data_IF_993291474739
#
_entry.id   IF_993291474739
#
_cell.length_a   1.000
_cell.length_b   1.000
_cell.length_c   1.000
_cell.angle_alpha   90.00
_cell.angle_beta   90.00
_cell.angle_gamma   90.00
#
_symmetry.space_group_name_H-M   'P 1'
#
loop_
_entity.id
_entity.type
_entity.pdbx_description
1 polymer ?
#
# COMPACT_ATOMS: atom_id res chain seq x y z
N UNK A 1 -2.65 3.63 2.16
CA UNK A 1 -2.02 2.42 2.89
C UNK A 1 -1.81 2.65 4.25
N UNK A 2 -2.60 3.35 5.23
CA UNK A 2 -1.96 3.77 6.47
C UNK A 2 -1.62 3.00 7.34
N UNK A 3 -0.41 2.97 8.12
CA UNK A 3 0.43 2.18 8.88
C UNK A 3 -0.36 2.94 10.33
N UNK A 4 -0.84 3.07 11.09
CA UNK A 4 -1.80 3.54 12.12
C UNK A 4 -3.22 2.98 11.97
N UNK A 5 -3.49 2.58 13.39
CA UNK A 5 -4.69 1.93 13.81
C UNK A 5 -5.61 3.25 13.82
N UNK A 6 -5.15 4.50 14.13
CA UNK A 6 -6.02 5.51 14.28
C UNK A 6 -6.50 6.09 12.93
N UNK A 7 -6.59 5.59 12.02
CA UNK A 7 -6.84 5.79 10.27
C UNK A 7 -7.12 5.01 9.37
N UNK A 8 -7.23 3.75 10.26
CA UNK A 8 -8.07 2.22 10.05
C UNK A 8 -9.09 2.44 9.07
N UNK A 9 -10.01 3.45 9.00
CA UNK A 9 -11.18 4.17 8.22
C UNK A 9 -10.82 4.95 7.15
N UNK A 10 -9.72 5.15 7.13
CA UNK A 10 -9.59 6.50 6.15
C UNK A 10 -9.81 5.69 4.73
N UNK A 11 -9.46 4.92 4.15
CA UNK A 11 -9.67 4.40 2.76
C UNK A 11 -11.30 4.26 2.54
N UNK A 12 -11.92 3.39 3.22
CA UNK A 12 -13.41 3.81 3.54
C UNK A 12 -14.14 4.89 3.33
N UNK A 13 -13.54 5.78 4.38
CA UNK A 13 -13.80 7.45 4.00
C UNK A 13 -13.55 7.92 2.91
N UNK A 14 -12.63 7.58 2.13
CA UNK A 14 -12.55 7.90 0.67
C UNK A 14 -12.67 7.74 -0.51
N UNK A 15 -13.11 6.44 0.49
CA UNK A 15 -14.52 5.57 -0.95
C UNK A 15 -15.50 6.43 -0.67
N UNK A 16 -15.97 7.02 0.19
CA UNK A 16 -17.74 7.57 0.32
C UNK A 16 -17.48 8.86 -0.37
N UNK A 17 -16.39 10.04 -0.17
CA UNK A 17 -16.30 11.06 -0.05
C UNK A 17 -15.80 11.44 -1.97
N UNK A 18 -14.98 10.75 -2.43
CA UNK A 18 -14.40 10.16 -3.94
C UNK A 18 -15.01 9.68 -4.45
N UNK A 19 -15.79 8.13 -4.62
CA UNK A 19 -15.96 7.29 -5.38
C UNK A 19 -17.57 7.75 -5.62
N UNK A 20 -18.22 7.93 -4.58
CA UNK A 20 -19.49 7.73 -4.45
C UNK A 20 -20.45 9.15 -4.74
N UNK A 21 -19.26 10.33 -4.72
CA UNK A 21 -19.56 12.22 -5.05
C UNK A 21 -19.12 11.93 -6.36
N UNK A 22 -18.19 11.33 -6.52
CA UNK A 22 -17.49 11.66 -8.30
C UNK A 22 -17.73 10.86 -9.50
N UNK A 23 -18.25 9.49 -9.00
CA UNK A 23 -18.72 8.39 -10.18
C UNK A 23 -19.98 8.86 -10.57
N UNK A 24 -20.17 9.83 -11.28
CA UNK A 24 -21.43 9.86 -11.40
C UNK A 24 -21.45 9.92 -13.12
N UNK A 25 -22.38 9.42 -13.93
CA UNK A 25 -22.20 9.02 -15.24
C UNK A 25 -22.94 9.85 -15.89
N UNK A 26 -23.62 11.20 -15.66
CA UNK A 26 -24.51 12.12 -16.09
C UNK A 26 -24.04 13.56 -15.45
N UNK A 27 -24.22 15.12 -16.59
CA UNK A 27 -23.93 15.82 -15.85
C UNK A 27 -25.35 16.73 -15.01
N UNK A 28 -25.38 17.21 -14.49
CA UNK A 28 -26.47 18.26 -14.11
C UNK A 28 -27.90 18.26 -14.51
N UNK A 29 -27.93 18.69 -15.84
CA UNK A 29 -28.95 18.19 -16.95
C UNK A 29 -29.16 17.04 -17.77
N UNK A 30 -28.75 16.01 -16.98
CA UNK A 30 -29.04 14.32 -16.91
C UNK A 30 -28.66 14.32 -18.51
N UNK A 31 -27.53 14.81 -19.06
CA UNK A 31 -26.99 14.21 -20.28
C UNK A 31 -25.82 13.17 -19.96
N UNK A 32 -25.08 12.06 -20.76
CA UNK A 32 -24.37 11.14 -20.18
C UNK A 32 -23.28 11.78 -20.51
N UNK A 33 -22.56 11.28 -19.65
CA UNK A 33 -20.71 11.88 -20.00
C UNK A 33 -19.88 10.63 -20.79
N UNK A 34 -19.08 11.61 -21.49
CA UNK A 34 -18.88 11.18 -22.94
C UNK A 34 -17.31 10.52 -22.45
N UNK A 35 -16.69 10.51 -21.00
CA UNK A 35 -15.36 9.78 -20.13
C UNK A 35 -15.93 9.39 -19.06
N UNK A 36 -15.56 8.36 -18.55
CA UNK A 36 -15.58 8.11 -17.38
C UNK A 36 -15.34 8.79 -15.84
N UNK A 37 -15.85 8.78 -14.83
CA UNK A 37 -15.65 9.73 -14.05
C UNK A 37 -15.18 8.61 -12.69
N UNK A 38 -14.48 9.66 -11.93
CA UNK A 38 -14.36 9.35 -10.26
C UNK A 38 -12.84 8.39 -10.41
N UNK A 39 -12.26 8.18 -9.75
CA UNK A 39 -10.99 6.94 -9.47
C UNK A 39 -11.77 6.06 -8.84
N UNK A 40 -10.61 5.11 -8.58
CA UNK A 40 -11.01 3.63 -7.62
C UNK A 40 -10.02 3.51 -6.41
N UNK A 41 -10.78 3.77 -5.34
CA UNK A 41 -10.11 3.96 -3.96
C UNK A 41 -10.32 2.78 -3.14
N UNK A 42 -9.26 2.20 -3.02
CA UNK A 42 -9.39 1.34 -1.73
C UNK A 42 -7.78 1.02 -0.94
N UNK A 43 -7.62 0.39 0.07
CA UNK A 43 -6.81 -0.25 0.95
C UNK A 43 -7.49 -0.31 2.44
N UNK A 44 -6.18 -1.13 3.34
CA UNK A 44 -6.42 -1.26 4.77
C UNK A 44 -5.00 -0.48 5.43
N UNK A 45 -5.50 -1.14 6.17
CA UNK A 45 -4.43 -0.57 7.87
C UNK A 45 -2.98 -1.64 7.17
N UNK A 46 -1.26 -0.86 7.14
CA UNK A 46 -0.48 -1.82 7.21
C UNK A 46 -0.62 -2.65 8.63
N UNK A 47 -0.11 -3.99 8.90
CA UNK A 47 0.35 -4.56 7.94
C UNK A 47 -0.06 -5.74 7.05
N UNK A 48 -1.59 -5.43 7.62
CA UNK A 48 -3.01 -6.34 7.62
C UNK A 48 -3.01 -6.66 5.85
N UNK A 49 -3.29 -5.33 5.58
CA UNK A 49 -3.48 -4.98 3.55
C UNK A 49 -2.28 -5.49 2.59
N UNK A 50 -0.86 -6.12 3.37
CA UNK A 50 0.23 -7.35 2.97
C UNK A 50 -0.15 -8.49 2.99
N UNK A 51 -1.02 -8.84 3.51
CA UNK A 51 -1.56 -9.98 3.47
C UNK A 51 -2.94 -10.16 3.05
N UNK A 52 -3.20 -9.16 2.46
CA UNK A 52 -4.45 -9.28 1.52
C UNK A 52 -4.34 -8.49 -0.04
N UNK A 53 -4.14 -7.96 -0.28
CA UNK A 53 -3.66 -7.19 -1.83
C UNK A 53 -2.87 -6.57 -2.44
N UNK A 54 -1.65 -7.13 -1.83
CA UNK A 54 -0.15 -5.99 -1.91
C UNK A 54 0.70 -7.24 -3.25
N UNK A 55 -0.10 -8.35 -3.45
CA UNK A 55 0.48 -9.19 -4.49
C UNK A 55 -0.05 -8.59 -5.46
N UNK A 56 -1.17 -7.77 -5.46
CA UNK A 56 -1.79 -7.28 -6.90
C UNK A 56 -0.81 -5.79 -6.97
N UNK A 57 -0.35 -5.65 -6.34
CA UNK A 57 0.33 -3.92 -6.49
C UNK A 57 1.28 -4.53 -6.84
N UNK A 58 2.41 -5.16 -6.59
CA UNK A 58 3.81 -5.71 -7.00
C UNK A 58 3.39 -6.69 -8.08
N UNK A 59 3.13 -7.16 -8.89
CA UNK A 59 2.75 -8.35 -9.66
C UNK A 59 2.00 -7.94 -10.98
N UNK A 60 0.52 -7.22 -9.83
CA UNK A 60 -0.66 -6.81 -11.29
C UNK A 60 -0.57 -6.21 -12.28
N UNK A 61 -1.46 -5.21 -12.39
CA UNK A 61 -1.49 -3.91 -13.18
C UNK A 61 -1.17 -2.91 -12.42
N UNK A 62 0.56 -1.87 -12.84
CA UNK A 62 0.62 -0.36 -11.88
C UNK A 62 -0.35 0.29 -11.16
N UNK A 63 -0.57 0.13 -10.08
CA UNK A 63 -1.25 1.36 -9.20
C UNK A 63 -0.98 2.13 -8.40
N UNK A 64 -1.07 3.30 -8.20
CA UNK A 64 -0.10 4.39 -7.63
C UNK A 64 -0.33 4.56 -5.89
N UNK A 65 0.64 4.17 -5.10
CA UNK A 65 0.29 3.72 -3.21
C UNK A 65 0.71 4.86 -2.51
N UNK A 66 -0.28 5.47 -2.05
CA UNK A 66 -0.56 5.91 -0.75
C UNK A 66 0.04 5.32 0.43
N UNK A 67 1.15 5.21 1.04
CA UNK A 67 1.49 5.42 2.27
C UNK A 67 1.93 5.58 3.29
N UNK A 68 0.57 5.87 4.55
CA UNK A 68 0.94 6.91 5.50
C UNK A 68 1.25 6.02 6.84
N UNK A 69 2.26 6.66 7.11
CA UNK A 69 3.35 6.15 8.49
C UNK A 69 3.04 7.82 10.01
N UNK A 70 3.88 7.13 10.71
CA UNK A 70 3.30 8.11 11.79
C UNK A 70 5.19 8.44 12.77
N UNK A 71 5.81 9.41 12.26
CA UNK A 71 6.45 9.21 13.47
C UNK A 71 6.84 8.91 14.78
N UNK A 72 5.72 9.57 15.73
CA UNK A 72 5.79 8.84 16.82
C UNK A 72 4.99 8.58 17.68
N UNK A 73 4.75 7.42 17.70
CA UNK A 73 3.78 6.61 18.67
C UNK A 73 3.06 6.89 19.61
N UNK A 74 1.92 7.28 19.77
CA UNK A 74 1.06 7.71 21.03
C UNK A 74 1.64 6.46 22.16
N UNK A 75 1.25 5.04 22.23
CA UNK A 75 1.70 4.35 23.01
C UNK A 75 2.68 2.97 22.64
N UNK A 76 4.25 3.68 22.85
CA UNK A 76 5.10 2.44 22.55
C UNK A 76 4.59 1.17 23.32
N UNK A 77 4.61 0.22 22.50
CA UNK A 77 4.45 -1.44 23.59
C UNK A 77 5.24 -1.92 22.57
N UNK A 78 6.09 -2.80 24.01
CA UNK A 78 7.34 -3.97 23.72
C UNK A 78 6.67 -4.97 24.10
N UNK A 79 7.12 -6.39 23.25
CA UNK A 79 7.02 -7.54 23.69
C UNK A 79 7.91 -7.82 24.36
N UNK A 80 7.84 -9.26 25.34
CA UNK A 80 8.44 -9.56 26.10
C UNK A 80 10.00 -10.24 25.48
N UNK A 81 11.02 -9.62 25.64
CA UNK A 81 12.35 -10.00 25.04
C UNK A 81 12.45 -9.42 24.02
N UNK A 82 11.70 -8.26 23.59
CA UNK A 82 12.29 -7.21 22.54
C UNK A 82 12.72 -6.15 22.60
N UNK A 83 13.75 -5.84 22.00
CA UNK A 83 14.60 -4.32 21.84
C UNK A 83 13.97 -3.48 21.12
N UNK A 84 12.82 -3.66 20.45
CA UNK A 84 12.59 -2.86 19.72
C UNK A 84 10.84 -2.56 19.17
N UNK A 85 10.61 -2.23 19.82
CA UNK A 85 8.88 -1.37 19.94
C UNK A 85 8.13 -1.64 18.72
N UNK A 86 6.55 -2.51 18.69
CA UNK A 86 6.22 -2.58 18.11
C UNK A 86 5.60 -1.24 16.78
N UNK A 87 5.95 -0.19 17.43
CA UNK A 87 5.75 0.82 16.14
C UNK A 87 7.06 0.74 15.65
N UNK A 88 8.29 0.57 15.85
CA UNK A 88 9.25 0.56 14.88
C UNK A 88 9.22 -0.53 14.15
N UNK A 89 8.66 -1.72 14.00
CA UNK A 89 8.32 -2.86 13.22
C UNK A 89 7.61 -2.62 12.25
N UNK A 90 6.43 -2.13 12.64
CA UNK A 90 5.68 -0.92 11.60
C UNK A 90 6.18 -0.27 10.87
N UNK A 91 7.11 0.73 11.36
CA UNK A 91 7.81 1.21 10.83
C UNK A 91 8.70 0.71 9.60
N UNK A 92 9.42 -0.19 9.94
CA UNK A 92 10.75 -1.02 8.83
C UNK A 92 9.34 -1.56 8.07
N UNK A 93 8.50 -2.23 8.10
CA UNK A 93 7.65 -2.79 7.14
C UNK A 93 6.79 -1.45 6.50
N UNK A 94 6.09 0.02 7.00
CA UNK A 94 6.22 0.73 6.08
C UNK A 94 7.36 1.14 4.85
N UNK A 95 8.44 1.60 5.54
CA UNK A 95 10.01 1.65 4.42
C UNK A 95 10.05 0.60 3.68
N UNK A 96 9.91 -0.68 3.99
CA UNK A 96 10.34 -1.59 3.17
C UNK A 96 9.33 -1.79 2.34
N UNK A 97 8.21 -1.79 1.80
CA UNK A 97 6.67 -1.83 0.90
C UNK A 97 7.32 -0.53 0.17
N UNK A 98 7.82 0.42 0.13
CA UNK A 98 7.82 1.69 -0.37
C UNK A 98 9.36 1.06 -1.16
N UNK A 99 10.06 0.49 -0.73
CA UNK A 99 11.66 0.38 -1.38
C UNK A 99 10.99 -0.96 -2.18
N UNK A 100 10.28 -2.06 -1.78
CA UNK A 100 10.18 -3.53 -2.76
C UNK A 100 9.26 -2.85 -3.86
N UNK A 101 8.37 -2.39 -3.71
CA UNK A 101 7.60 -1.70 -4.80
C UNK A 101 8.36 -0.37 -5.94
N UNK A 102 9.37 0.20 -5.46
CA UNK A 102 10.34 1.28 -6.16
C UNK A 102 11.82 -0.26 -6.55
N UNK A 103 12.03 -0.49 -6.14
CA UNK A 103 13.44 -1.84 -6.60
C UNK A 103 13.37 -2.85 -7.09
N UNK A 104 11.88 -3.46 -6.65
CA UNK A 104 11.76 -4.95 -7.34
C UNK A 104 12.27 -6.00 -6.88
N UNK A 105 12.05 -7.25 -7.18
CA UNK A 105 13.51 -8.47 -7.22
C UNK A 105 14.01 -8.78 -8.71
N UNK A 106 14.74 -9.08 -8.75
CA UNK A 106 15.59 -9.72 -10.28
C UNK A 106 15.58 -11.57 -10.12
N UNK A 107 15.57 -11.88 -11.20
CA UNK A 107 15.98 -12.82 -11.41
C UNK A 107 17.32 -13.65 -11.37
N UNK A 108 18.25 -12.49 -11.55
CA UNK A 108 19.64 -12.87 -11.05
C UNK A 108 19.91 -12.81 -9.37
N UNK A 109 19.08 -11.73 -8.35
CA UNK A 109 19.00 -11.94 -7.33
C UNK A 109 18.78 -13.11 -6.13
N UNK A 110 17.54 -13.77 -7.17
CA UNK A 110 16.81 -14.81 -6.97
C UNK A 110 17.65 -15.86 -6.68
N UNK A 111 18.53 -15.92 -8.15
CA UNK A 111 19.16 -17.54 -8.44
C UNK A 111 20.19 -17.25 -7.36
N UNK A 112 20.79 -15.82 -6.95
CA UNK A 112 22.23 -15.53 -5.88
C UNK A 112 21.90 -16.21 -4.64
N UNK A 113 20.65 -15.89 -3.96
CA UNK A 113 19.66 -16.49 -3.00
C UNK A 113 19.47 -18.05 -3.39
N UNK A 114 19.76 -18.73 -3.93
CA UNK A 114 19.53 -20.16 -4.37
C UNK A 114 17.99 -20.58 -4.35
N UNK A 115 17.18 -19.38 -4.74
CA UNK A 115 15.84 -19.87 -5.02
C UNK A 115 15.29 -21.12 -6.50
N UNK A 116 14.61 -21.75 -5.85
CA UNK A 116 14.77 -22.93 -7.39
C UNK A 116 14.16 -22.51 -8.75
N UNK A 117 14.81 -22.16 -9.41
CA UNK A 117 14.17 -21.97 -10.98
C UNK A 117 13.00 -21.98 -11.34
N UNK A 118 12.29 -23.38 -10.43
CA UNK A 118 10.99 -23.40 -10.80
C UNK A 118 10.26 -22.67 -10.37
N UNK A 119 10.59 -21.64 -9.07
CA UNK A 119 9.98 -20.49 -8.22
C UNK A 119 10.47 -18.86 -8.79
N UNK A 120 11.38 -19.09 -9.71
CA UNK A 120 12.45 -17.63 -10.05
C UNK A 120 11.15 -16.88 -10.80
N UNK A 121 10.35 -17.11 -11.68
CA UNK A 121 9.04 -16.22 -12.14
C UNK A 121 8.18 -16.10 -11.27
N UNK A 122 7.69 -16.57 -10.41
CA UNK A 122 6.83 -16.73 -8.89
C UNK A 122 7.31 -15.26 -8.44
N UNK A 123 8.82 -15.43 -8.27
CA UNK A 123 9.12 -14.32 -7.02
C UNK A 123 9.60 -13.14 -7.89
N UNK A 124 9.70 -13.34 -9.21
CA UNK A 124 10.18 -11.92 -9.60
C UNK A 124 9.24 -10.82 -9.60
N UNK A 125 9.85 -9.62 -9.34
CA UNK A 125 8.77 -8.29 -9.10
C UNK A 125 9.55 -7.01 -9.88
N UNK A 126 9.01 -6.50 -10.76
CA UNK A 126 9.70 -5.31 -11.51
C UNK A 126 10.28 -4.21 -11.14
N UNK A 127 9.65 -3.80 -9.83
CA UNK A 127 9.94 -2.49 -9.14
C UNK A 127 9.38 -1.23 -9.93
N UNK A 128 9.74 -0.38 -10.21
CA UNK A 128 9.65 0.85 -11.09
C UNK A 128 7.93 1.00 -10.49
N UNK A 129 7.56 0.80 -9.39
CA UNK A 129 6.28 1.26 -9.24
C UNK A 129 5.84 2.60 -8.01
N UNK A 130 4.91 3.30 -8.52
CA UNK A 130 4.80 4.89 -7.96
C UNK A 130 4.09 4.54 -6.87
N UNK A 131 4.40 5.26 -5.88
CA UNK A 131 4.11 5.29 -4.28
C UNK A 131 4.72 6.61 -3.70
N UNK A 132 3.76 7.28 -2.86
CA UNK A 132 4.46 7.96 -2.05
C UNK A 132 3.91 7.72 -0.21
N UNK A 133 5.31 8.34 -0.01
CA UNK A 133 5.12 8.23 1.76
C UNK A 133 4.84 9.05 2.72
N UNK A 134 4.02 8.82 3.15
CA UNK A 134 3.45 10.71 3.73
C UNK A 134 3.68 10.14 5.16
N UNK A 135 4.42 10.79 5.49
CA UNK A 135 4.46 11.14 7.64
C UNK A 135 4.05 11.62 8.58
N UNK A 136 3.39 11.35 8.90
CA UNK A 136 2.40 12.84 9.94
C UNK A 136 3.18 12.48 11.55
N UNK A 137 3.21 13.35 12.05
CA UNK A 137 4.26 13.95 13.44
C UNK A 137 3.89 12.74 14.65
N UNK A 138 2.66 12.54 14.83
CA UNK A 138 1.66 11.89 16.10
C UNK A 138 0.19 11.63 15.91
#
# INVERSE_FOLDING_TARGET
>A
MPYTQALAKLAPHIQQVAMESNGKGVSIDGQPLPYDTGEIDFGEPGTNGQHSFYQLIHQGRTIPCDFIGIIKSQQSVYLKGEIVSNHDELMCNFFAQADALAVGKTAVQLRSENCPDSLIPHKTFTGNRPSLSIMLPA
#
